data_IF_439579899332
#
_entry.id   IF_439579899332
#
_cell.length_a   1.000
_cell.length_b   1.000
_cell.length_c   1.000
_cell.angle_alpha   90.00
_cell.angle_beta   90.00
_cell.angle_gamma   90.00
#
_symmetry.space_group_name_H-M   'P 1'
#
loop_
_entity.id
_entity.type
_entity.pdbx_description
1 polymer ?
#
# COMPACT_ATOMS: atom_id res chain seq x y z
N UNK A 1 1.69 24.34 1.65
CA UNK A 1 1.63 23.26 2.56
C UNK A 1 1.61 21.89 1.06
N UNK A 2 3.12 21.32 1.27
CA UNK A 2 2.80 20.02 0.40
C UNK A 2 2.01 18.76 0.71
N UNK A 3 0.61 18.96 -0.12
CA UNK A 3 -0.57 18.46 -0.52
C UNK A 3 -0.51 17.23 -1.03
N UNK A 4 -0.61 16.00 -0.84
CA UNK A 4 -0.84 14.84 -1.67
C UNK A 4 -2.99 14.85 -1.43
N UNK A 5 -3.45 14.33 -2.78
CA UNK A 5 -4.45 14.67 -3.07
C UNK A 5 -4.81 13.29 -2.92
N UNK A 6 -5.34 13.01 -1.35
CA UNK A 6 -5.27 11.55 -1.14
C UNK A 6 -7.12 11.15 -1.45
N UNK A 7 -7.82 12.24 -1.96
CA UNK A 7 -9.15 11.95 -2.14
C UNK A 7 -9.04 11.67 -3.61
N UNK A 8 -8.27 11.66 -4.55
CA UNK A 8 -8.22 10.99 -6.00
C UNK A 8 -7.52 9.85 -5.71
N UNK A 9 -6.48 9.29 -4.41
CA UNK A 9 -5.90 8.16 -4.54
C UNK A 9 -6.83 7.32 -4.26
N UNK A 10 -7.87 7.77 -2.87
CA UNK A 10 -8.71 6.67 -2.76
C UNK A 10 -9.82 6.16 -3.69
N UNK A 11 -9.86 7.23 -5.01
CA UNK A 11 -10.63 6.90 -5.60
C UNK A 11 -9.99 6.11 -7.24
N UNK A 12 -8.79 5.88 -6.81
CA UNK A 12 -8.14 5.22 -7.93
C UNK A 12 -8.04 3.50 -7.45
N UNK A 13 -8.70 3.05 -7.80
CA UNK A 13 -8.52 0.87 -7.75
C UNK A 13 -6.79 0.70 -7.90
N UNK A 14 -6.00 1.24 -8.76
CA UNK A 14 -4.99 0.82 -8.89
C UNK A 14 -3.81 1.31 -7.32
N UNK A 15 -4.24 2.20 -6.82
CA UNK A 15 -4.13 3.01 -5.67
C UNK A 15 -4.20 1.43 -4.71
N UNK A 16 -5.34 1.00 -4.63
CA UNK A 16 -5.70 -0.06 -3.94
C UNK A 16 -5.04 -1.40 -3.70
N UNK A 17 -4.87 -1.43 -5.20
CA UNK A 17 -4.40 -3.09 -5.58
C UNK A 17 -2.38 -2.87 -5.16
N UNK A 18 -1.92 -1.68 -5.55
CA UNK A 18 -0.80 -1.15 -5.11
C UNK A 18 -0.23 -0.83 -3.76
N UNK A 19 -1.20 -0.80 -2.63
CA UNK A 19 -1.56 -0.50 -1.20
C UNK A 19 -1.20 -2.26 -0.87
N UNK A 20 -2.83 -2.94 -1.35
CA UNK A 20 -2.49 -4.36 -0.89
C UNK A 20 -1.06 -5.22 -1.41
N UNK A 21 -0.73 -5.40 -2.27
CA UNK A 21 0.59 -5.66 -3.06
C UNK A 21 1.96 -5.46 -1.58
N UNK A 22 1.75 -3.90 -1.26
CA UNK A 22 2.53 -3.37 -0.65
C UNK A 22 2.28 -3.88 1.01
N UNK A 23 1.46 -4.73 1.63
CA UNK A 23 1.28 -4.75 2.59
C UNK A 23 1.13 -6.65 2.33
N UNK A 24 0.52 -7.35 1.37
CA UNK A 24 0.58 -8.31 1.38
C UNK A 24 2.31 -8.88 1.20
N UNK A 25 2.88 -9.01 0.37
CA UNK A 25 4.41 -9.05 0.09
C UNK A 25 4.63 -9.40 1.45
N UNK A 26 5.43 -8.66 1.87
CA UNK A 26 5.93 -8.95 3.16
C UNK A 26 5.51 -10.10 4.07
N UNK A 27 4.60 -9.78 4.08
CA UNK A 27 3.91 -11.43 5.23
C UNK A 27 4.04 -12.36 4.00
N UNK A 28 3.64 -12.85 3.29
CA UNK A 28 3.70 -14.03 2.07
C UNK A 28 5.21 -14.12 2.25
N UNK A 29 6.18 -13.10 2.40
CA UNK A 29 7.67 -13.37 2.08
C UNK A 29 8.45 -14.16 3.52
N UNK A 30 7.25 -13.32 4.39
CA UNK A 30 8.25 -13.88 5.89
C UNK A 30 7.72 -14.96 6.06
N UNK A 31 6.05 -15.54 5.33
CA UNK A 31 6.12 -16.88 6.20
C UNK A 31 6.34 -17.97 4.81
N UNK A 32 6.99 -17.35 3.98
CA UNK A 32 7.66 -18.37 2.87
C UNK A 32 6.04 -19.31 1.62
N UNK A 33 5.04 -18.17 2.06
CA UNK A 33 4.18 -18.41 1.40
C UNK A 33 3.48 -18.00 -0.24
N UNK A 34 3.06 -18.33 -1.07
CA UNK A 34 2.64 -18.03 -2.12
C UNK A 34 1.17 -17.76 -2.46
N UNK A 35 0.87 -16.94 -3.30
CA UNK A 35 -0.91 -16.88 -3.80
C UNK A 35 -1.60 -18.25 -4.01
N UNK A 36 -0.95 -19.23 -4.32
CA UNK A 36 -1.65 -20.55 -4.52
C UNK A 36 -1.43 -21.15 -3.07
N UNK A 37 -1.05 -21.00 -1.99
CA UNK A 37 -1.34 -21.46 -0.43
C UNK A 37 -2.67 -20.45 0.04
N UNK A 38 -2.81 -19.23 -0.69
CA UNK A 38 -4.31 -18.56 0.04
C UNK A 38 -5.68 -18.73 -0.70
N UNK A 39 -5.89 -20.03 -1.06
CA UNK A 39 -7.18 -20.65 -1.58
C UNK A 39 -8.50 -20.98 -0.76
N UNK A 40 -7.92 -20.85 0.84
CA UNK A 40 -9.40 -21.03 1.55
C UNK A 40 -9.10 -20.03 2.18
N UNK A 41 -10.52 -19.71 3.02
CA UNK A 41 -10.91 -19.02 4.08
C UNK A 41 -10.07 -19.28 5.55
N UNK A 42 -10.04 -20.29 5.81
CA UNK A 42 -8.79 -20.66 6.69
C UNK A 42 -7.70 -20.32 6.57
N UNK A 43 -6.26 -20.51 5.55
CA UNK A 43 -5.27 -20.10 4.93
C UNK A 43 -5.46 -18.43 5.28
N UNK A 44 -6.34 -18.00 4.56
CA UNK A 44 -6.20 -16.27 4.99
C UNK A 44 -6.61 -15.86 6.86
N UNK A 45 -7.89 -16.85 7.17
CA UNK A 45 -7.48 -16.68 8.62
C UNK A 45 -6.48 -16.62 9.33
N UNK A 46 -5.44 -17.84 9.48
CA UNK A 46 -4.26 -18.48 9.81
C UNK A 46 -3.28 -17.09 9.96
N UNK A 47 -2.93 -16.84 8.14
CA UNK A 47 -2.15 -15.77 7.42
C UNK A 47 -1.83 -14.18 8.60
N UNK A 48 -3.71 -13.96 8.62
CA UNK A 48 -3.94 -12.53 9.37
C UNK A 48 -3.84 -13.18 10.91
N UNK A 49 -4.01 -14.19 11.40
CA UNK A 49 -3.82 -14.04 13.26
C UNK A 49 -2.05 -14.19 13.42
N UNK A 50 -1.70 -14.99 12.57
CA UNK A 50 -0.02 -14.67 13.08
C UNK A 50 0.70 -13.60 12.71
N UNK A 51 0.09 -12.56 11.36
CA UNK A 51 0.70 -11.43 11.59
C UNK A 51 0.38 -10.42 12.66
N UNK A 52 -0.98 -10.84 13.20
CA UNK A 52 -1.50 -9.37 14.31
C UNK A 52 -0.39 -10.18 15.44
N UNK A 53 -0.16 -10.79 15.91
CA UNK A 53 0.55 -11.61 16.84
C UNK A 53 1.79 -11.45 16.74
N UNK A 54 2.36 -10.67 15.73
CA UNK A 54 4.29 -11.10 15.40
C UNK A 54 4.41 -9.37 15.47
N UNK A 55 4.81 -8.45 16.49
CA UNK A 55 5.11 -7.22 16.24
C UNK A 55 6.61 -6.63 15.15
N UNK A 56 7.20 -7.63 14.79
CA UNK A 56 8.39 -7.23 14.28
C UNK A 56 7.74 -7.42 12.90
N UNK A 57 7.13 -8.34 12.06
CA UNK A 57 6.18 -8.18 10.97
C UNK A 57 5.36 -6.87 10.46
N UNK A 58 4.57 -6.64 11.83
CA UNK A 58 3.77 -5.29 11.74
C UNK A 58 5.27 -4.27 11.96
N UNK A 59 6.29 -4.09 12.26
CA UNK A 59 6.99 -2.88 11.69
C UNK A 59 7.50 -3.28 10.47
N UNK A 60 8.07 -4.28 9.83
CA UNK A 60 7.94 -4.66 8.72
C UNK A 60 7.15 -4.03 7.54
N UNK A 61 5.64 -4.96 7.70
CA UNK A 61 5.06 -3.76 7.09
C UNK A 61 4.80 -2.60 6.89
N UNK A 62 4.62 -1.73 8.27
CA UNK A 62 5.04 -0.51 8.47
C UNK A 62 5.92 0.53 7.53
N UNK A 63 6.96 -0.39 7.99
CA UNK A 63 8.12 -0.12 6.79
C UNK A 63 8.32 -0.04 5.31
N UNK A 64 7.64 -1.16 4.80
CA UNK A 64 6.94 -1.04 3.39
C UNK A 64 6.32 -0.22 3.33
N UNK A 65 5.09 0.32 4.03
CA UNK A 65 4.05 1.06 3.49
C UNK A 65 4.91 2.51 3.61
N UNK A 66 5.91 2.96 4.39
CA UNK A 66 6.74 4.23 4.28
C UNK A 66 7.49 4.46 3.11
N UNK A 67 8.60 3.32 2.70
CA UNK A 67 9.04 2.97 1.46
C UNK A 67 8.10 3.43 0.22
N UNK A 68 7.20 3.17 0.32
CA UNK A 68 6.17 3.33 -0.42
C UNK A 68 5.38 4.79 -0.85
N UNK A 69 5.59 5.41 -0.03
CA UNK A 69 5.15 6.95 0.40
C UNK A 69 6.20 7.76 -0.94
N UNK A 70 7.28 7.33 -1.41
CA UNK A 70 8.68 7.54 -2.62
C UNK A 70 7.94 7.40 -3.47
N UNK A 71 7.29 6.02 -3.88
CA UNK A 71 6.40 5.68 -5.30
C UNK A 71 5.02 6.78 -5.32
N UNK A 72 4.44 6.46 -3.83
CA UNK A 72 3.33 8.11 -4.18
C UNK A 72 3.68 9.36 -4.28
N UNK A 73 5.09 9.66 -4.62
CA UNK A 73 5.16 11.51 -4.66
C UNK A 73 5.17 11.50 -6.37
N UNK A 74 4.55 12.56 -6.32
CA UNK A 74 4.79 12.79 -7.74
C UNK A 74 6.40 13.27 -8.15
N UNK A 75 6.75 12.64 -9.24
CA UNK A 75 7.68 12.62 -9.56
C UNK A 75 7.79 14.22 -10.40
N UNK A 76 7.14 14.75 -11.15
CA UNK A 76 7.05 15.89 -11.22
C UNK A 76 7.13 17.00 -10.78
N UNK A 77 7.11 17.02 -9.22
CA UNK A 77 7.18 17.90 -8.45
C UNK A 77 8.35 17.93 -7.41
N UNK A 78 8.73 19.09 -6.50
CA UNK A 78 9.92 19.35 -5.82
C UNK A 78 9.41 18.11 -4.08
N UNK A 79 9.66 17.82 -3.38
CA UNK A 79 9.39 17.25 -2.13
C UNK A 79 8.10 16.51 -2.33
N UNK A 80 7.70 16.11 -1.46
CA UNK A 80 6.47 15.32 -0.98
C UNK A 80 5.56 16.07 -1.43
N UNK A 81 4.73 16.32 -2.34
CA UNK A 81 3.43 16.86 -2.76
C UNK A 81 3.19 15.97 -4.30
N UNK A 82 1.70 16.44 -4.80
CA UNK A 82 1.36 16.46 -6.27
C UNK A 82 1.51 17.69 -6.49
N UNK A 83 1.47 17.58 -8.34
CA UNK A 83 1.52 19.03 -8.85
C UNK A 83 0.32 19.91 -8.66
N UNK A 84 0.22 20.66 -9.34
CA UNK A 84 -1.06 21.94 -9.00
C UNK A 84 -1.74 21.06 -9.83
N UNK A 85 -1.70 20.93 -10.86
CA UNK A 85 -2.53 20.36 -11.77
C UNK A 85 -3.37 18.77 -10.94
N UNK A 86 -2.60 18.39 -10.29
CA UNK A 86 -3.27 17.06 -9.39
C UNK A 86 -4.19 17.31 -8.37
N UNK A 87 -3.73 18.64 -7.79
CA UNK A 87 -4.30 19.21 -6.84
C UNK A 87 -5.83 19.89 -7.53
N UNK A 88 -6.25 20.18 -8.93
CA UNK A 88 -7.20 20.95 -9.27
C UNK A 88 -8.57 19.75 -9.74
N UNK A 89 -8.03 18.32 -9.42
CA UNK A 89 -8.91 17.53 -9.55
C UNK A 89 -9.49 16.71 -8.43
N UNK A 90 -10.74 16.48 -8.40
CA UNK A 90 -11.40 15.34 -7.86
C UNK A 90 -11.47 14.08 -8.03
N UNK A 91 -11.33 14.05 -9.60
CA UNK A 91 -11.08 12.45 -9.45
C UNK A 91 -10.21 11.82 -10.25
N UNK A 92 -10.02 11.07 -10.47
CA UNK A 92 -8.58 10.34 -11.47
C UNK A 92 -8.80 10.64 -13.18
N UNK A 93 -7.82 11.52 -13.39
CA UNK A 93 -7.61 11.41 -14.84
C UNK A 93 -7.57 9.90 -15.13
N UNK A 94 -8.22 9.68 -16.44
CA UNK A 94 -8.23 8.35 -17.14
C UNK A 94 -6.94 8.23 -17.93
#
# INVERSE_FOLDING_TARGET
MSKINWKVRAKSPLFWVGLLGVIASPVLAYYGLSYADMTTWESIGNVLQQFFTNPFLIGTVAMAALSFIGVLTDPTTKGIKDSEQAQGYTEPKG
#
